data_IF_111451484622
#
_entry.id   IF_111451484622
#
_cell.length_a   1.000
_cell.length_b   1.000
_cell.length_c   1.000
_cell.angle_alpha   90.00
_cell.angle_beta   90.00
_cell.angle_gamma   90.00
#
_symmetry.space_group_name_H-M   'P 1'
#
loop_
_entity.id
_entity.type
_entity.pdbx_description
1 polymer ?
#
# COMPACT_ATOMS: atom_id res chain seq x y z
N UNK A 1 38.09 -22.52 -0.69
CA UNK A 1 37.27 -23.74 -0.36
C UNK A 1 36.49 -23.65 -1.34
N UNK A 2 35.30 -23.16 -1.93
CA UNK A 2 34.09 -22.67 -2.58
C UNK A 2 34.80 -23.17 -4.48
N UNK A 3 35.50 -22.29 -5.26
CA UNK A 3 36.09 -22.04 -5.74
C UNK A 3 36.82 -23.65 -6.04
N UNK A 4 37.67 -23.98 -5.17
CA UNK A 4 38.16 -25.61 -5.37
C UNK A 4 37.11 -26.65 -5.50
N UNK A 5 35.78 -26.82 -4.91
CA UNK A 5 35.17 -27.77 -4.76
C UNK A 5 34.27 -27.39 -6.16
N UNK A 6 34.27 -26.38 -6.60
CA UNK A 6 33.92 -26.04 -8.38
C UNK A 6 34.52 -27.03 -9.11
N UNK A 7 35.77 -26.39 -8.85
CA UNK A 7 37.07 -27.04 -9.74
C UNK A 7 37.37 -28.38 -9.88
N UNK A 8 36.86 -29.15 -8.95
CA UNK A 8 36.97 -30.35 -8.77
C UNK A 8 35.58 -31.18 -9.25
N UNK A 9 35.07 -30.86 -9.28
CA UNK A 9 33.74 -30.97 -10.31
C UNK A 9 33.41 -30.56 -11.69
N UNK A 10 34.70 -29.92 -12.18
CA UNK A 10 35.31 -28.98 -13.55
C UNK A 10 33.66 -28.59 -13.84
N UNK A 11 32.72 -27.41 -12.65
CA UNK A 11 31.42 -26.91 -13.05
C UNK A 11 31.99 -25.24 -12.70
N UNK A 12 31.46 -24.38 -13.86
CA UNK A 12 31.29 -23.09 -13.21
C UNK A 12 30.50 -22.63 -11.86
N UNK A 13 30.96 -21.14 -11.67
CA UNK A 13 30.48 -20.94 -10.50
C UNK A 13 28.62 -20.62 -10.19
N UNK A 14 28.85 -20.29 -11.88
CA UNK A 14 26.94 -20.36 -12.47
C UNK A 14 26.50 -21.41 -12.32
N UNK A 15 26.88 -22.22 -12.23
CA UNK A 15 26.47 -23.87 -12.47
C UNK A 15 25.33 -24.22 -11.92
N UNK A 16 24.02 -24.43 -12.49
CA UNK A 16 22.88 -25.22 -11.75
C UNK A 16 22.88 -26.36 -10.48
N UNK A 17 21.81 -26.12 -9.98
CA UNK A 17 22.11 -27.64 -9.20
C UNK A 17 21.83 -29.40 -10.45
N UNK A 18 21.27 -28.80 -11.14
CA UNK A 18 21.41 -29.68 -12.00
C UNK A 18 22.31 -30.36 -12.92
N UNK A 19 23.30 -29.20 -13.30
CA UNK A 19 24.62 -29.28 -13.57
C UNK A 19 25.59 -29.71 -12.72
N UNK A 20 25.68 -29.52 -11.48
CA UNK A 20 26.50 -29.80 -10.43
C UNK A 20 25.97 -31.69 -10.15
N UNK A 21 25.44 -31.82 -10.05
CA UNK A 21 24.48 -33.37 -10.31
C UNK A 21 24.69 -33.65 -11.41
N UNK A 22 25.07 -33.47 -12.71
CA UNK A 22 25.01 -34.09 -13.74
C UNK A 22 26.81 -34.43 -13.35
N UNK A 23 27.53 -33.53 -13.44
CA UNK A 23 29.12 -33.64 -12.99
C UNK A 23 29.57 -34.37 -12.45
N UNK A 24 28.92 -34.37 -11.29
CA UNK A 24 28.98 -35.99 -9.89
C UNK A 24 28.73 -37.39 -10.58
N UNK A 25 28.23 -37.17 -11.25
CA UNK A 25 27.19 -38.58 -11.62
C UNK A 25 28.52 -39.13 -12.60
N UNK A 26 29.33 -38.30 -13.52
CA UNK A 26 30.07 -38.22 -14.54
C UNK A 26 31.61 -39.12 -14.18
N UNK A 27 31.87 -37.95 -12.69
CA UNK A 27 33.05 -38.10 -12.03
C UNK A 27 33.31 -39.08 -11.16
N UNK A 28 31.65 -39.68 -10.61
CA UNK A 28 31.15 -40.78 -9.62
C UNK A 28 31.68 -42.10 -10.30
N UNK A 29 31.30 -42.31 -11.01
CA UNK A 29 31.59 -43.48 -12.45
C UNK A 29 32.64 -43.92 -12.86
N UNK A 30 33.57 -42.46 -13.54
CA UNK A 30 34.91 -42.45 -13.51
C UNK A 30 36.08 -43.04 -12.62
N UNK A 31 35.62 -42.83 -11.26
CA UNK A 31 36.15 -43.22 -10.26
C UNK A 31 36.10 -43.99 -9.31
N UNK A 32 34.79 -44.55 -9.61
CA UNK A 32 34.22 -46.08 -8.52
C UNK A 32 35.59 -46.81 -9.02
N UNK A 33 35.41 -47.28 -7.23
CA UNK A 33 36.38 -48.67 -7.38
C UNK A 33 35.93 -49.87 -7.80
N UNK A 34 35.01 -49.79 -8.34
CA UNK A 34 34.58 -51.25 -8.92
C UNK A 34 35.24 -50.73 -10.73
N UNK A 35 35.05 -49.60 -11.39
CA UNK A 35 35.06 -49.53 -12.64
C UNK A 35 36.70 -49.15 -13.08
N UNK A 36 37.55 -48.39 -11.88
CA UNK A 36 38.71 -48.00 -12.11
C UNK A 36 39.35 -48.34 -11.01
N UNK A 37 40.51 -49.23 -11.21
CA UNK A 37 41.63 -49.94 -10.20
C UNK A 37 43.20 -49.35 -10.21
N UNK A 38 43.31 -47.73 -10.67
CA UNK A 38 44.42 -47.00 -10.15
C UNK A 38 44.10 -46.69 -9.16
N UNK A 39 46.02 -46.76 -8.55
CA UNK A 39 46.34 -46.24 -7.41
C UNK A 39 45.46 -44.89 -6.57
N UNK A 40 45.23 -43.96 -7.38
CA UNK A 40 44.46 -42.83 -7.15
C UNK A 40 43.09 -42.22 -7.24
N UNK A 41 42.35 -43.69 -7.77
CA UNK A 41 40.83 -43.34 -8.03
C UNK A 41 40.49 -43.42 -6.58
N UNK A 42 40.28 -43.91 -5.40
CA UNK A 42 39.63 -43.90 -4.56
C UNK A 42 40.00 -42.55 -3.91
N UNK A 43 40.90 -41.60 -4.00
CA UNK A 43 40.95 -40.63 -3.16
C UNK A 43 40.46 -39.25 -4.12
N UNK A 44 40.46 -39.53 -5.72
CA UNK A 44 39.74 -39.09 -6.22
C UNK A 44 38.02 -39.10 -6.04
N UNK A 45 37.79 -40.32 -5.68
CA UNK A 45 36.25 -40.25 -5.48
C UNK A 45 35.74 -40.01 -4.15
N UNK A 46 36.91 -40.06 -3.34
CA UNK A 46 36.23 -38.87 -1.82
C UNK A 46 36.26 -37.51 -2.02
N UNK A 47 37.56 -37.20 -2.51
CA UNK A 47 37.43 -35.75 -3.07
C UNK A 47 36.07 -35.06 -3.48
N UNK A 48 35.92 -35.85 -4.83
CA UNK A 48 34.52 -35.59 -5.65
C UNK A 48 33.45 -35.91 -4.98
N UNK A 49 33.00 -36.68 -3.83
CA UNK A 49 32.21 -36.68 -3.17
C UNK A 49 31.93 -35.39 -1.89
N UNK A 50 33.04 -35.13 -1.45
CA UNK A 50 33.46 -33.88 -0.52
C UNK A 50 32.80 -32.89 -1.32
N UNK A 51 33.29 -32.61 -2.30
CA UNK A 51 33.08 -31.26 -3.47
C UNK A 51 31.65 -31.45 -3.88
N UNK A 52 30.57 -32.14 -3.53
CA UNK A 52 29.16 -32.61 -4.10
C UNK A 52 28.64 -32.33 -2.92
N UNK A 53 28.79 -32.91 -1.61
CA UNK A 53 28.08 -32.54 -0.43
C UNK A 53 28.31 -31.11 0.03
N UNK A 54 29.65 -30.78 0.19
CA UNK A 54 29.89 -29.08 0.39
C UNK A 54 29.14 -28.64 -0.96
N UNK A 55 28.67 -28.48 -2.16
CA UNK A 55 28.54 -27.60 -2.92
C UNK A 55 27.04 -27.75 -2.45
N UNK A 56 26.29 -29.19 -2.47
CA UNK A 56 24.92 -29.04 -2.23
C UNK A 56 24.14 -28.69 -0.84
N UNK A 57 25.18 -28.92 0.25
CA UNK A 57 24.67 -27.73 1.13
C UNK A 57 24.89 -25.90 1.25
N UNK A 58 25.71 -25.92 0.48
CA UNK A 58 25.60 -24.37 0.43
C UNK A 58 25.28 -23.37 -0.44
N UNK A 59 24.78 -24.33 -1.31
CA UNK A 59 23.64 -23.78 -3.20
C UNK A 59 22.91 -23.13 -2.60
N UNK A 60 21.81 -23.37 -1.71
CA UNK A 60 20.99 -22.47 -1.50
C UNK A 60 21.44 -20.95 -0.46
N UNK A 61 22.84 -21.27 -0.22
CA UNK A 61 23.01 -19.54 1.10
C UNK A 61 23.31 -18.34 0.60
N UNK A 62 22.59 -17.22 0.64
CA UNK A 62 22.94 -15.96 0.00
C UNK A 62 24.17 -15.55 0.24
N UNK A 63 24.52 -15.41 -1.55
CA UNK A 63 26.38 -15.00 -1.30
C UNK A 63 26.48 -16.63 -2.52
N UNK A 64 26.02 -17.18 -2.51
CA UNK A 64 26.27 -18.81 -3.42
C UNK A 64 26.47 -17.90 -4.81
N UNK A 65 25.22 -17.48 -5.58
CA UNK A 65 25.07 -17.07 -6.98
C UNK A 65 25.39 -15.25 -6.49
N UNK A 66 25.08 -14.91 -5.90
CA UNK A 66 24.99 -13.10 -5.79
C UNK A 66 26.64 -12.90 -6.07
N UNK A 67 26.66 -12.49 -7.49
CA UNK A 67 28.27 -11.59 -7.88
C UNK A 67 28.25 -10.12 -6.92
N UNK A 68 26.82 -9.87 -6.07
CA UNK A 68 26.85 -8.45 -5.63
C UNK A 68 28.13 -8.17 -5.53
N UNK A 69 28.24 -6.92 -6.11
CA UNK A 69 29.59 -5.87 -5.52
C UNK A 69 29.25 -5.35 -4.17
N UNK A 70 30.31 -5.45 -3.49
CA UNK A 70 30.21 -4.89 -1.78
C UNK A 70 29.48 -3.48 -1.83
N UNK A 71 29.29 -2.29 -3.31
CA UNK A 71 28.54 -1.52 -3.30
C UNK A 71 26.99 -1.74 -3.03
N UNK A 72 26.72 -2.74 -4.51
CA UNK A 72 25.25 -3.78 -4.81
C UNK A 72 24.69 -4.00 -3.10
N UNK A 73 25.41 -4.76 -2.72
CA UNK A 73 25.51 -5.24 -1.15
C UNK A 73 24.90 -3.90 0.09
N UNK A 74 25.49 -2.94 0.04
CA UNK A 74 25.35 -1.50 0.52
C UNK A 74 24.64 -0.92 0.11
N UNK A 75 23.91 -0.69 -1.09
CA UNK A 75 22.94 -0.16 -1.53
C UNK A 75 21.74 -0.74 -0.95
N UNK A 76 21.86 -2.11 -1.42
CA UNK A 76 20.24 -3.29 -0.88
C UNK A 76 20.13 -3.08 0.28
N UNK A 77 21.03 -3.41 1.87
CA UNK A 77 21.13 -2.54 2.77
C UNK A 77 20.29 -1.12 2.96
N UNK A 78 20.70 -0.15 2.45
CA UNK A 78 20.35 0.94 2.68
C UNK A 78 18.83 1.04 1.86
N UNK A 79 18.74 0.58 1.17
CA UNK A 79 17.07 0.69 1.01
C UNK A 79 16.03 -0.42 1.31
N UNK A 80 16.79 -1.51 1.89
CA UNK A 80 15.87 -1.96 3.35
C UNK A 80 15.72 -1.73 4.36
N UNK A 81 16.87 -0.87 4.94
CA UNK A 81 16.88 0.14 5.75
C UNK A 81 15.80 1.30 6.26
N UNK A 82 15.91 2.10 4.67
CA UNK A 82 15.12 3.39 4.31
C UNK A 82 13.87 2.44 4.38
N UNK A 83 13.48 1.44 4.07
CA UNK A 83 11.80 1.21 3.89
C UNK A 83 11.53 0.28 5.32
N UNK A 84 12.28 0.11 6.39
CA UNK A 84 11.86 -0.37 7.24
C UNK A 84 11.61 0.74 8.43
N UNK A 85 12.38 2.09 8.19
CA UNK A 85 12.04 3.36 8.87
C UNK A 85 11.19 3.91 8.07
N UNK A 86 10.94 4.17 7.13
CA UNK A 86 9.13 4.48 6.56
C UNK A 86 8.08 3.59 7.05
N UNK A 87 8.37 2.20 7.22
CA UNK A 87 7.23 1.29 7.71
C UNK A 87 6.85 1.73 9.27
N UNK A 88 7.96 2.31 10.27
CA UNK A 88 7.89 2.41 11.41
C UNK A 88 7.44 3.67 11.33
N UNK A 89 7.60 4.53 10.92
CA UNK A 89 7.13 5.69 10.76
C UNK A 89 5.82 5.86 10.29
N UNK A 90 5.69 5.28 9.68
CA UNK A 90 4.29 5.30 8.97
C UNK A 90 3.20 4.56 10.57
N UNK A 91 3.63 3.38 10.98
CA UNK A 91 2.91 3.02 12.15
C UNK A 91 2.87 3.99 13.65
N UNK A 92 3.61 4.81 13.70
CA UNK A 92 3.92 5.72 14.46
C UNK A 92 2.55 6.90 14.06
N UNK A 93 3.07 7.49 12.94
CA UNK A 93 2.07 8.41 12.38
C UNK A 93 0.51 8.00 12.65
N UNK A 94 0.09 6.66 12.13
CA UNK A 94 -1.00 6.14 12.24
C UNK A 94 -1.68 6.09 13.41
N UNK A 95 -0.84 5.40 14.77
CA UNK A 95 -1.10 5.80 16.40
C UNK A 95 -1.59 6.89 16.55
N UNK A 96 -0.57 7.88 16.32
CA UNK A 96 -0.75 9.22 16.67
C UNK A 96 -2.47 9.52 16.36
N UNK A 97 -2.05 9.55 15.07
CA UNK A 97 -3.74 10.00 14.08
C UNK A 97 -4.86 9.02 14.92
N UNK A 98 -4.70 8.02 15.41
CA UNK A 98 -5.95 7.37 16.21
C UNK A 98 -6.20 8.35 17.11
N UNK A 99 -5.33 8.30 18.06
CA UNK A 99 -5.11 9.14 19.40
C UNK A 99 -5.83 10.52 19.50
N UNK A 100 -5.44 11.23 18.13
CA UNK A 100 -6.38 12.43 18.26
C UNK A 100 -7.66 12.16 17.29
N UNK A 101 -8.17 11.16 16.30
CA UNK A 101 -9.44 11.04 16.30
C UNK A 101 -10.80 10.35 17.43
N UNK A 102 -9.64 9.43 18.59
CA UNK A 102 -10.47 9.36 19.86
C UNK A 102 -10.61 10.19 20.44
N UNK A 103 -9.72 11.53 20.93
CA UNK A 103 -9.63 12.73 21.62
C UNK A 103 -11.11 13.34 21.76
N UNK A 104 -11.35 14.00 22.73
CA UNK A 104 -12.72 14.62 23.27
C UNK A 104 -12.98 16.06 21.74
N UNK A 105 -11.53 16.33 21.18
CA UNK A 105 -11.89 17.65 20.34
C UNK A 105 -11.58 16.86 19.34
N UNK A 106 -11.61 15.86 18.77
CA UNK A 106 -11.76 15.47 17.15
C UNK A 106 -13.61 15.12 17.15
N UNK A 107 -13.83 14.50 18.16
CA UNK A 107 -15.52 14.44 18.30
C UNK A 107 -16.23 15.55 18.45
N UNK A 108 -15.55 16.67 19.60
CA UNK A 108 -16.51 17.64 18.98
C UNK A 108 -16.62 18.61 17.97
N UNK A 109 -15.77 18.68 17.55
CA UNK A 109 -15.35 19.26 16.27
C UNK A 109 -16.17 18.69 15.36
N UNK A 110 -16.16 17.29 14.98
CA UNK A 110 -16.79 16.76 13.95
C UNK A 110 -18.45 16.93 14.76
N UNK A 111 -18.96 17.37 15.61
CA UNK A 111 -20.23 17.00 15.79
C UNK A 111 -20.44 18.62 15.37
N UNK A 112 -19.66 19.39 16.13
CA UNK A 112 -19.98 21.03 15.45
C UNK A 112 -20.43 21.46 13.91
N UNK A 113 -18.92 20.42 13.59
CA UNK A 113 -19.29 20.27 11.86
C UNK A 113 -20.88 19.74 11.31
N UNK A 114 -21.10 18.74 12.06
CA UNK A 114 -22.62 18.15 11.62
C UNK A 114 -23.76 19.22 11.81
N UNK A 115 -23.68 19.41 13.06
CA UNK A 115 -25.04 21.33 13.68
C UNK A 115 -24.70 21.90 11.78
N UNK A 116 -23.20 22.49 12.07
CA UNK A 116 -23.14 23.71 10.89
C UNK A 116 -23.91 23.44 9.80
N UNK A 117 -23.80 21.98 8.90
CA UNK A 117 -24.01 21.65 8.22
C UNK A 117 -26.06 21.93 7.91
N UNK A 118 -26.58 21.16 8.93
CA UNK A 118 -27.70 20.85 9.00
C UNK A 118 -28.33 22.57 9.40
N UNK A 119 -27.58 23.40 10.05
CA UNK A 119 -27.95 24.87 10.12
C UNK A 119 -28.09 25.88 9.04
N UNK A 120 -27.22 25.32 8.25
CA UNK A 120 -27.26 25.98 6.39
C UNK A 120 -28.07 25.30 5.78
N UNK A 121 -28.46 24.11 5.76
CA UNK A 121 -29.86 23.48 4.96
C UNK A 121 -31.47 24.12 5.93
N UNK A 122 -31.58 24.33 6.85
CA UNK A 122 -32.67 24.78 7.43
C UNK A 122 -32.59 26.09 6.98
N UNK A 123 -31.44 26.78 7.29
CA UNK A 123 -31.77 28.20 6.07
C UNK A 123 -31.90 27.91 5.13
N UNK A 124 -31.41 27.79 4.46
CA UNK A 124 -31.43 27.39 2.76
C UNK A 124 -32.90 27.24 2.46
N UNK A 125 -33.33 26.16 3.31
CA UNK A 125 -35.38 25.65 3.17
C UNK A 125 -35.92 27.15 3.81
N UNK A 126 -35.79 27.76 4.80
CA UNK A 126 -36.49 28.76 5.40
C UNK A 126 -36.23 30.15 4.21
N UNK A 127 -35.03 30.29 3.34
CA UNK A 127 -34.84 31.08 2.30
C UNK A 127 -36.43 30.75 1.43
N UNK A 128 -36.43 29.37 0.63
CA UNK A 128 -37.40 28.70 -0.15
C UNK A 128 -38.70 29.16 -0.15
N UNK A 129 -39.12 28.78 1.31
CA UNK A 129 -40.21 29.07 2.06
C UNK A 129 -40.77 30.78 1.84
N UNK A 130 -39.58 31.55 2.29
CA UNK A 130 -40.60 32.69 2.37
C UNK A 130 -40.20 33.60 1.19
N UNK A 131 -39.13 32.92 -0.07
CA UNK A 131 -39.58 33.41 -1.24
C UNK A 131 -40.81 32.91 -1.60
N UNK A 132 -41.18 31.55 -1.83
CA UNK A 132 -42.46 31.31 -1.97
C UNK A 132 -43.61 31.88 -1.39
N UNK A 133 -43.78 32.08 -0.15
CA UNK A 133 -44.62 32.43 0.59
C UNK A 133 -44.67 33.71 0.54
N UNK A 134 -43.78 34.75 0.24
CA UNK A 134 -43.53 35.90 -0.03
C UNK A 134 -44.52 36.17 -1.74
N UNK A 135 -44.24 35.41 -2.49
CA UNK A 135 -44.78 35.73 -3.89
C UNK A 135 -46.64 35.50 -3.82
N UNK A 136 -46.38 34.15 -2.61
CA UNK A 136 -48.08 33.64 -3.03
C UNK A 136 -48.69 35.10 -2.05
N UNK A 137 -48.25 35.52 -0.59
CA UNK A 137 -49.10 36.80 -0.42
C UNK A 137 -49.74 38.14 -1.28
N UNK A 138 -48.45 38.27 -1.76
CA UNK A 138 -48.59 39.19 -3.32
C UNK A 138 -49.83 39.42 -3.90
N UNK A 139 -49.89 37.64 -4.50
CA UNK A 139 -50.93 37.43 -5.41
C UNK A 139 -52.37 37.82 -4.62
N UNK A 140 -52.52 38.14 -3.26
CA UNK A 140 -53.63 38.21 -2.57
C UNK A 140 -54.07 40.09 -2.26
N UNK A 141 -52.69 40.91 -2.87
CA UNK A 141 -52.80 42.42 -2.69
C UNK A 141 -53.50 42.65 -3.80
N UNK A 142 -54.25 44.34 -4.23
CA UNK A 142 -54.68 44.95 -5.10
C UNK A 142 -53.77 45.62 -6.61
N UNK A 143 -52.54 45.59 -6.16
CA UNK A 143 -51.40 45.85 -6.70
C UNK A 143 -50.41 44.63 -7.66
N UNK A 144 -50.94 43.60 -7.18
CA UNK A 144 -50.67 42.39 -8.05
C UNK A 144 -49.07 42.21 -7.90
N UNK A 145 -48.41 41.80 -8.99
CA UNK A 145 -46.62 41.54 -8.89
C UNK A 145 -46.55 42.81 -9.76
N UNK A 146 -45.11 42.81 -9.02
CA UNK A 146 -44.16 43.82 -9.94
C UNK A 146 -43.00 43.29 -10.28
N UNK A 147 -42.46 43.72 -11.70
CA UNK A 147 -41.16 43.19 -12.07
C UNK A 147 -40.26 42.76 -10.75
N UNK A 148 -39.99 43.61 -10.12
CA UNK A 148 -38.77 43.99 -9.16
C UNK A 148 -38.95 42.42 -8.01
N UNK A 149 -40.24 42.43 -7.34
CA UNK A 149 -40.48 41.53 -6.97
C UNK A 149 -40.68 40.20 -6.92
N UNK A 150 -40.77 40.08 -8.50
CA UNK A 150 -40.58 38.61 -9.23
C UNK A 150 -39.31 38.21 -9.22
N UNK A 151 -38.51 39.48 -9.98
CA UNK A 151 -37.00 39.12 -9.76
C UNK A 151 -35.95 38.84 -8.38
N UNK A 152 -36.75 39.49 -7.23
CA UNK A 152 -36.41 39.17 -6.28
C UNK A 152 -36.81 37.74 -5.77
N UNK A 153 -37.89 37.35 -5.81
CA UNK A 153 -38.25 36.22 -5.42
C UNK A 153 -37.28 35.18 -5.98
N UNK A 154 -37.17 35.31 -7.20
CA UNK A 154 -36.32 34.20 -7.97
C UNK A 154 -34.85 34.08 -7.79
N UNK A 155 -34.69 34.76 -7.70
CA UNK A 155 -32.73 35.50 -6.48
C UNK A 155 -32.78 34.50 -5.51
N UNK A 156 -33.85 34.83 -4.17
CA UNK A 156 -33.82 34.05 -3.63
C UNK A 156 -34.04 32.42 -3.75
N UNK A 157 -34.84 32.21 -4.29
CA UNK A 157 -35.45 31.03 -5.08
C UNK A 157 -34.03 29.94 -5.10
N UNK A 158 -32.71 30.87 -6.16
CA UNK A 158 -31.38 30.63 -6.51
C UNK A 158 -30.72 30.77 -5.43
N UNK A 159 -30.59 31.07 -4.74
CA UNK A 159 -29.57 31.43 -3.32
C UNK A 159 -29.91 30.18 -2.32
N UNK A 160 -31.24 29.80 -2.30
CA UNK A 160 -31.63 29.12 -1.52
C UNK A 160 -31.10 27.73 -1.80
N UNK A 161 -31.39 27.62 -3.23
CA UNK A 161 -30.87 26.08 -4.13
C UNK A 161 -29.35 26.00 -3.67
N UNK A 162 -28.89 26.50 -4.12
CA UNK A 162 -26.86 26.91 -3.98
C UNK A 162 -27.06 26.84 -2.42
N UNK A 163 -27.77 27.16 -1.48
CA UNK A 163 -27.20 26.97 0.24
C UNK A 163 -27.68 25.23 0.71
N UNK A 164 -28.87 24.85 -0.22
CA UNK A 164 -29.13 23.42 0.41
C UNK A 164 -28.19 22.52 -0.70
N UNK A 165 -27.81 22.87 -2.23
CA UNK A 165 -26.92 21.99 -2.50
C UNK A 165 -25.56 21.80 -2.09
N UNK A 166 -25.30 23.09 -1.54
CA UNK A 166 -23.93 22.87 -0.84
C UNK A 166 -23.56 22.35 0.17
N UNK A 167 -24.77 22.48 1.34
CA UNK A 167 -24.98 21.65 2.38
C UNK A 167 -25.17 20.09 2.04
N UNK A 168 -25.80 19.74 1.04
CA UNK A 168 -25.76 18.13 0.60
C UNK A 168 -24.74 17.51 0.23
N UNK A 169 -23.71 18.36 -0.53
CA UNK A 169 -22.68 17.98 -0.99
C UNK A 169 -22.11 17.98 0.23
N UNK A 170 -21.78 18.86 1.13
CA UNK A 170 -20.67 19.05 2.44
C UNK A 170 -21.20 17.57 3.14
N UNK A 171 -22.32 17.39 3.44
CA UNK A 171 -22.71 16.01 4.31
C UNK A 171 -22.95 14.74 3.33
N UNK A 172 -22.71 14.88 2.02
CA UNK A 172 -22.10 13.86 0.96
C UNK A 172 -20.97 13.02 1.32
N UNK A 173 -20.00 14.59 1.04
CA UNK A 173 -18.38 13.97 1.40
C UNK A 173 -17.97 13.70 2.53
N UNK A 174 -18.42 14.08 3.92
CA UNK A 174 -17.72 13.74 5.13
C UNK A 174 -18.74 12.22 5.15
N UNK A 175 -19.99 11.94 4.60
CA UNK A 175 -20.33 10.26 4.83
C UNK A 175 -19.43 9.43 4.22
N UNK A 176 -18.71 10.03 2.82
CA UNK A 176 -18.05 9.46 1.84
C UNK A 176 -16.48 9.45 2.68
N UNK A 177 -15.54 10.41 3.43
CA UNK A 177 -14.73 10.09 4.14
C UNK A 177 -14.53 9.65 5.49
N UNK A 178 -15.74 9.34 6.03
CA UNK A 178 -15.82 8.57 7.09
C UNK A 178 -16.09 7.26 6.94
N UNK A 179 -16.79 6.52 5.40
CA UNK A 179 -16.78 5.17 5.30
C UNK A 179 -15.45 4.64 4.67
N UNK A 180 -14.50 5.35 3.50
CA UNK A 180 -13.57 5.26 3.59
C UNK A 180 -12.08 5.37 4.91
N UNK A 181 -12.39 6.20 5.59
CA UNK A 181 -11.56 6.21 6.85
C UNK A 181 -12.03 4.68 7.75
N UNK A 182 -13.19 4.23 7.75
CA UNK A 182 -13.53 3.34 8.29
C UNK A 182 -13.23 1.74 7.51
N UNK A 183 -13.16 1.49 6.44
CA UNK A 183 -12.81 0.55 5.48
C UNK A 183 -10.97 0.38 5.84
N UNK A 184 -10.02 1.38 5.24
CA UNK A 184 -9.08 1.44 5.31
C UNK A 184 -7.87 1.05 6.56
N UNK A 185 -8.89 1.12 8.30
CA UNK A 185 -8.00 0.67 9.17
C UNK A 185 -8.57 -0.97 9.62
N UNK A 186 -10.16 -1.20 9.46
CA UNK A 186 -10.23 -2.64 9.88
C UNK A 186 -9.53 -3.51 9.17
N UNK A 187 -8.74 -3.40 8.40
CA UNK A 187 -7.30 -4.85 7.72
C UNK A 187 -8.16 -5.17 6.98
N UNK A 188 -9.20 -5.03 5.98
CA UNK A 188 -9.80 -4.97 4.54
C UNK A 188 -8.58 -4.51 3.80
N UNK A 189 -7.59 -4.90 3.85
CA UNK A 189 -6.73 -4.31 2.21
C UNK A 189 -7.44 -5.16 1.36
N UNK A 190 -7.43 -4.66 0.11
CA UNK A 190 -7.55 -5.00 -1.15
C UNK A 190 -6.11 -5.71 -1.24
#
# INVERSE_FOLDING_TARGET
MLRQYLNILEVSSNSGILEIKRAFRKKAKQFHPDLNKDSGAQDEFILVNEAYEFLMKHYNQPGFRSKKTPEERYRDWVKKEKAKARKHAARQAQRQFEKYRNSKLYKTANLLYSIYDYFVLVIGLLILFAAIFGLHLQKDFEEGYTLSSVIAGVFLIIIGGIFISFSIMSIRSRKEAFKKSRKYYSGQSL
#
